data_IF_163878015786
#
_entry.id   IF_163878015786
#
_cell.length_a   1.000
_cell.length_b   1.000
_cell.length_c   1.000
_cell.angle_alpha   90.00
_cell.angle_beta   90.00
_cell.angle_gamma   90.00
#
_symmetry.space_group_name_H-M   'P 1'
#
loop_
_entity.id
_entity.type
_entity.pdbx_description
1 polymer ?
#
# COMPACT_ATOMS: atom_id res chain seq x y z
N UNK A 1 23.90 48.03 -1.84
CA UNK A 1 23.43 47.27 -1.06
C UNK A 1 21.58 47.58 -1.58
N UNK A 2 20.94 46.73 -1.81
CA UNK A 2 19.40 46.73 -2.62
C UNK A 2 18.56 45.96 -2.76
N UNK A 3 19.29 43.97 -3.29
CA UNK A 3 18.40 43.43 -3.81
C UNK A 3 17.70 42.49 -2.71
N UNK A 4 17.63 42.81 -1.42
CA UNK A 4 16.86 41.63 -0.64
C UNK A 4 15.24 42.01 0.19
N UNK A 5 15.04 43.12 -0.31
CA UNK A 5 13.77 43.78 -0.25
C UNK A 5 12.57 42.90 -0.71
N UNK A 6 12.50 42.24 -1.67
CA UNK A 6 11.20 41.94 -2.65
C UNK A 6 10.78 40.78 -2.13
N UNK A 7 11.24 39.57 -1.40
CA UNK A 7 11.20 38.10 -1.14
C UNK A 7 10.36 38.40 0.43
N UNK A 8 10.37 39.58 0.88
CA UNK A 8 9.46 39.24 2.42
C UNK A 8 8.78 40.80 2.58
N UNK A 9 7.82 40.67 1.20
CA UNK A 9 6.23 41.75 1.40
C UNK A 9 5.28 40.66 2.04
N UNK A 10 4.69 40.52 3.18
CA UNK A 10 3.89 41.49 3.55
C UNK A 10 2.77 41.74 2.99
N UNK A 11 1.46 40.96 2.48
CA UNK A 11 0.80 41.16 2.41
C UNK A 11 -0.43 40.60 3.48
N UNK A 12 -0.91 41.30 4.15
CA UNK A 12 -2.38 40.84 5.08
C UNK A 12 -3.57 40.38 4.46
N UNK A 13 -4.12 39.51 5.53
CA UNK A 13 -5.67 39.22 5.38
C UNK A 13 -6.07 37.85 4.03
N UNK A 14 -6.07 36.86 5.12
CA UNK A 14 -7.60 35.69 4.92
C UNK A 14 -7.31 34.88 5.75
N UNK A 15 -8.27 34.48 6.28
CA UNK A 15 -8.41 33.56 7.52
C UNK A 15 -7.99 32.05 7.42
N UNK A 16 -7.19 31.53 8.40
CA UNK A 16 -7.18 30.33 8.09
C UNK A 16 -8.31 29.91 8.17
N UNK A 17 -8.56 29.29 7.01
CA UNK A 17 -9.60 28.44 6.42
C UNK A 17 -8.42 27.36 6.89
N UNK A 18 -9.08 26.30 7.82
CA UNK A 18 -8.12 24.89 7.92
C UNK A 18 -9.06 24.00 6.97
N UNK A 19 -7.80 24.00 5.54
CA UNK A 19 -8.30 22.99 4.76
C UNK A 19 -8.29 21.35 5.31
N UNK A 20 -9.56 21.26 5.85
CA UNK A 20 -9.55 19.95 6.33
C UNK A 20 -9.26 19.20 4.85
N UNK A 21 -8.36 18.36 4.86
CA UNK A 21 -8.65 17.48 3.42
C UNK A 21 -9.45 16.49 3.62
N UNK A 22 -10.54 17.04 2.76
CA UNK A 22 -11.53 15.99 2.51
C UNK A 22 -11.24 15.36 1.67
N UNK A 23 -11.50 13.73 2.98
CA UNK A 23 -11.74 12.21 2.49
C UNK A 23 -12.08 12.43 1.57
N UNK A 24 -12.11 12.31 0.46
CA UNK A 24 -12.82 11.71 -1.51
C UNK A 24 -13.45 10.40 -0.57
N UNK A 25 -14.04 10.65 -0.14
CA UNK A 25 -15.23 9.02 -0.50
C UNK A 25 -15.44 8.31 -1.01
N UNK A 26 -14.95 8.78 -2.69
CA UNK A 26 -14.63 7.75 -3.01
C UNK A 26 -13.07 6.74 -3.38
N UNK A 27 -12.52 6.27 -2.07
CA UNK A 27 -11.78 5.09 -1.85
C UNK A 27 -11.55 4.36 -3.71
N UNK A 28 -11.21 4.64 -4.32
CA UNK A 28 -10.94 3.53 -5.52
C UNK A 28 -11.00 2.34 -4.60
N UNK A 29 -11.19 1.20 -4.75
CA UNK A 29 -10.93 -0.47 -4.53
C UNK A 29 -9.60 -0.28 -4.83
N UNK A 30 -8.49 -0.91 -3.33
CA UNK A 30 -7.13 -0.75 -3.56
C UNK A 30 -6.77 0.16 -3.01
N UNK A 31 -7.11 1.38 -2.92
CA UNK A 31 -6.16 2.05 -1.92
C UNK A 31 -6.64 2.31 -0.72
N UNK A 32 -4.74 2.29 -0.06
CA UNK A 32 -4.52 2.34 1.26
C UNK A 32 -4.32 3.47 2.05
N UNK A 33 -5.69 4.11 2.44
CA UNK A 33 -5.28 5.47 3.15
C UNK A 33 -4.41 5.19 4.16
N UNK A 34 -3.89 6.65 4.23
CA UNK A 34 -2.88 7.27 5.37
C UNK A 34 -3.71 7.78 6.63
N UNK A 35 -3.40 7.51 8.06
CA UNK A 35 -3.93 8.20 8.70
C UNK A 35 -3.13 9.01 9.66
N UNK A 36 -3.66 10.23 9.99
CA UNK A 36 -2.73 10.99 11.24
C UNK A 36 -2.58 10.77 12.35
N UNK A 37 -3.54 9.70 13.02
CA UNK A 37 -2.96 9.41 13.96
C UNK A 37 -3.23 7.25 14.35
N UNK A 38 -2.82 6.86 14.75
CA UNK A 38 -2.46 5.31 14.59
C UNK A 38 -2.29 4.78 13.38
N UNK A 39 -2.36 3.34 13.04
CA UNK A 39 -2.35 2.67 11.64
C UNK A 39 -0.97 2.16 11.90
N UNK A 40 -1.22 1.26 10.26
CA UNK A 40 -0.22 -0.06 10.46
C UNK A 40 1.56 0.89 10.29
N UNK A 41 2.24 0.30 10.52
CA UNK A 41 3.64 1.10 10.02
C UNK A 41 3.94 0.77 8.42
N UNK A 42 3.58 1.79 8.10
CA UNK A 42 4.04 2.06 6.57
C UNK A 42 5.38 1.19 5.54
N UNK A 43 6.16 1.18 6.25
CA UNK A 43 7.08 0.46 5.92
C UNK A 43 7.20 -0.93 5.85
N UNK A 44 6.79 -1.49 6.94
CA UNK A 44 6.33 -2.50 7.12
C UNK A 44 5.06 -3.34 6.23
N UNK A 45 4.15 -2.36 6.19
CA UNK A 45 3.11 -2.86 4.96
C UNK A 45 3.62 -2.86 3.81
N UNK A 46 4.38 -1.99 2.91
CA UNK A 46 4.81 -1.93 1.70
C UNK A 46 5.87 -3.06 1.49
N UNK A 47 6.67 -3.45 2.79
CA UNK A 47 7.36 -4.49 2.72
C UNK A 47 7.04 -5.71 2.38
N UNK A 48 5.65 -5.92 3.43
CA UNK A 48 4.25 -7.25 3.34
C UNK A 48 3.61 -7.16 1.69
N UNK A 49 3.87 -5.97 1.32
CA UNK A 49 2.84 -5.98 -0.39
C UNK A 49 3.79 -6.34 -1.26
N UNK A 50 5.08 -5.80 -1.27
CA UNK A 50 5.98 -6.63 -2.29
C UNK A 50 6.29 -7.83 -2.02
N UNK A 51 6.44 -8.73 -0.62
CA UNK A 51 6.51 -10.10 -0.66
C UNK A 51 5.77 -10.78 -1.12
N UNK A 52 4.05 -10.22 -0.84
CA UNK A 52 3.02 -11.08 -1.56
C UNK A 52 2.62 -10.62 -3.00
N UNK A 53 3.08 -9.81 -3.23
CA UNK A 53 3.30 -9.62 -4.92
C UNK A 53 4.37 -10.19 -5.59
N UNK A 54 5.11 -10.38 -5.23
CA UNK A 54 6.58 -11.22 -5.70
C UNK A 54 5.86 -12.70 -5.78
N UNK A 55 5.40 -13.18 -4.46
CA UNK A 55 4.94 -14.35 -4.57
C UNK A 55 3.80 -14.66 -5.79
N UNK A 56 3.01 -13.78 -5.61
CA UNK A 56 2.39 -14.02 -6.85
C UNK A 56 2.51 -13.79 -8.28
N UNK A 57 3.93 -13.14 -8.66
CA UNK A 57 4.50 -12.85 -10.37
C UNK A 57 4.96 -14.84 -10.38
N UNK A 58 5.50 -15.09 -9.33
CA UNK A 58 5.99 -16.18 -9.20
C UNK A 58 5.22 -17.22 -9.74
N UNK A 59 4.18 -17.51 -8.41
CA UNK A 59 2.82 -18.57 -9.17
C UNK A 59 2.16 -18.32 -10.36
N UNK A 60 2.45 -16.89 -11.02
CA UNK A 60 2.14 -16.73 -11.78
C UNK A 60 2.50 -17.56 -12.93
N UNK A 61 4.04 -17.20 -13.15
CA UNK A 61 5.16 -17.68 -14.02
C UNK A 61 4.85 -19.65 -13.78
N UNK A 62 5.11 -20.04 -12.68
CA UNK A 62 4.70 -21.18 -12.54
C UNK A 62 3.54 -21.80 -13.26
N UNK A 63 2.74 -21.17 -13.33
CA UNK A 63 1.21 -21.41 -14.25
C UNK A 63 1.28 -21.81 -15.67
N UNK A 64 2.39 -20.22 -16.12
CA UNK A 64 2.29 -20.28 -17.70
C UNK A 64 3.62 -21.52 -17.81
N UNK A 65 4.37 -21.52 -17.31
CA UNK A 65 5.04 -22.95 -17.77
C UNK A 65 4.65 -24.55 -17.42
N UNK A 66 3.50 -24.03 -16.66
CA UNK A 66 2.92 -25.84 -16.17
C UNK A 66 1.82 -25.73 -17.80
N UNK A 67 1.22 -24.71 -18.33
CA UNK A 67 0.40 -24.73 -19.29
C UNK A 67 1.20 -24.43 -20.70
N UNK A 68 2.88 -24.27 -20.98
CA UNK A 68 3.47 -23.99 -21.90
C UNK A 68 4.23 -26.02 -21.89
N UNK A 69 3.86 -26.73 -20.72
CA UNK A 69 4.58 -28.22 -20.37
C UNK A 69 5.94 -28.27 -20.09
N UNK A 70 6.61 -26.62 -19.69
CA UNK A 70 7.82 -26.42 -19.31
C UNK A 70 7.97 -27.02 -18.30
N UNK A 71 9.24 -27.19 -17.51
CA UNK A 71 9.29 -27.53 -15.75
C UNK A 71 9.15 -26.34 -15.28
N UNK A 72 8.21 -26.80 -14.07
CA UNK A 72 8.05 -25.50 -13.28
C UNK A 72 8.25 -26.11 -11.68
N UNK A 73 8.49 -25.22 -11.06
CA UNK A 73 8.56 -24.90 -9.34
C UNK A 73 7.81 -24.19 -8.64
N UNK A 74 6.81 -24.88 -8.04
CA UNK A 74 5.61 -24.51 -7.23
C UNK A 74 6.47 -23.70 -6.19
N UNK A 75 6.48 -22.09 -5.66
CA UNK A 75 7.28 -21.69 -4.45
C UNK A 75 6.79 -22.15 -3.25
N UNK A 76 7.58 -22.61 -2.08
CA UNK A 76 7.08 -22.83 -1.22
C UNK A 76 5.64 -21.85 -0.41
N UNK A 77 5.07 -22.63 0.52
CA UNK A 77 3.45 -20.97 1.11
C UNK A 77 4.32 -20.03 2.04
N UNK A 78 4.18 -19.44 2.32
CA UNK A 78 4.59 -17.79 2.93
C UNK A 78 3.84 -17.94 3.67
N UNK A 79 4.14 -17.59 5.22
CA UNK A 79 3.37 -16.92 6.49
C UNK A 79 3.18 -15.73 6.90
N UNK A 80 2.20 -14.93 6.34
CA UNK A 80 2.01 -13.58 6.46
C UNK A 80 1.53 -12.77 7.44
N UNK A 81 2.38 -12.09 8.32
CA UNK A 81 2.03 -11.39 9.52
C UNK A 81 1.67 -10.45 9.29
N UNK A 82 0.35 -9.31 9.64
CA UNK A 82 0.38 -8.03 9.83
C UNK A 82 1.66 -7.21 10.40
N UNK A 83 2.34 -5.95 10.16
CA UNK A 83 3.16 -5.00 10.25
C UNK A 83 2.58 -4.52 11.66
N UNK A 84 3.51 -3.68 12.70
CA UNK A 84 3.57 -3.34 13.89
C UNK A 84 2.18 -2.31 13.42
N UNK A 85 1.85 -1.56 14.68
CA UNK A 85 0.80 -0.54 14.64
C UNK A 85 1.32 0.23 15.23
N UNK A 86 1.46 1.65 14.71
CA UNK A 86 2.03 3.20 15.12
C UNK A 86 1.27 3.95 15.23
N UNK A 87 1.66 4.77 16.52
CA UNK A 87 0.78 5.96 17.10
C UNK A 87 0.03 6.84 16.37
N UNK A 88 1.19 7.32 15.07
CA UNK A 88 1.51 8.07 13.92
C UNK A 88 1.44 7.92 12.82
N UNK A 89 0.87 8.46 11.99
CA UNK A 89 1.15 8.30 10.25
C UNK A 89 1.19 7.06 10.04
N UNK A 90 0.08 6.29 10.14
CA UNK A 90 0.46 4.77 9.44
C UNK A 90 -0.62 4.97 8.54
N UNK A 91 -0.80 3.35 7.52
CA UNK A 91 -1.43 3.15 7.04
C UNK A 91 -2.94 2.84 7.95
N UNK A 92 -4.38 3.33 7.36
CA UNK A 92 -5.38 2.63 7.99
C UNK A 92 -5.03 1.18 8.25
N UNK A 93 -5.69 0.26 9.03
CA UNK A 93 -5.63 -0.94 9.68
C UNK A 93 -6.97 -1.61 8.70
N UNK A 94 -7.43 -1.16 8.19
CA UNK A 94 -9.05 -1.44 7.46
C UNK A 94 -8.48 -2.05 5.97
N UNK A 95 -8.58 -0.78 5.44
CA UNK A 95 -7.99 -1.14 4.56
C UNK A 95 -6.89 -2.11 3.79
N UNK A 96 -5.44 -1.81 5.25
CA UNK A 96 -4.62 -2.83 4.33
C UNK A 96 -4.75 -4.56 4.47
N UNK A 97 -5.64 -4.58 5.60
CA UNK A 97 -6.36 -6.03 5.97
C UNK A 97 -6.73 -6.11 4.71
N UNK A 98 -7.72 -5.50 4.24
CA UNK A 98 -8.75 -6.09 2.76
C UNK A 98 -7.73 -5.84 1.70
N UNK A 99 -7.02 -4.74 1.74
CA UNK A 99 -6.20 -4.83 0.65
C UNK A 99 -5.14 -6.89 0.57
N UNK A 100 -4.89 -7.26 1.69
CA UNK A 100 -4.27 -8.24 2.31
C UNK A 100 -4.82 -9.40 1.57
N UNK A 101 -5.82 -9.12 2.25
CA UNK A 101 -7.53 -10.46 1.87
C UNK A 101 -7.10 -10.69 0.44
N UNK A 102 -7.25 -9.67 -0.34
CA UNK A 102 -7.34 -9.73 -1.62
C UNK A 102 -6.20 -10.16 -2.50
N UNK A 103 -5.09 -10.13 -1.81
CA UNK A 103 -3.39 -10.49 -2.75
C UNK A 103 -3.71 -12.43 -1.53
N UNK A 104 -4.10 -12.71 -0.59
CA UNK A 104 -4.22 -13.83 -0.31
C UNK A 104 -4.91 -14.87 -1.34
N UNK A 105 -6.20 -13.98 -1.18
CA UNK A 105 -7.21 -14.80 -2.63
C UNK A 105 -6.44 -15.17 -3.53
N UNK A 106 -5.90 -14.41 -4.41
CA UNK A 106 -5.27 -14.35 -5.06
C UNK A 106 -3.82 -15.23 -5.36
N UNK A 107 -3.13 -15.25 -4.54
CA UNK A 107 -2.28 -16.32 -4.30
C UNK A 107 -2.83 -17.81 -3.86
N UNK A 108 -3.85 -17.97 -2.79
CA UNK A 108 -4.83 -19.20 -3.24
C UNK A 108 -5.18 -19.89 -4.08
N UNK A 109 -5.98 -18.59 -5.20
CA UNK A 109 -6.20 -18.91 -6.42
C UNK A 109 -5.26 -19.41 -7.41
N UNK A 110 -4.22 -18.44 -7.48
CA UNK A 110 -3.23 -19.39 -8.36
C UNK A 110 -2.23 -20.71 -7.69
N UNK A 111 -2.42 -21.28 -6.47
CA UNK A 111 -2.24 -22.03 -6.17
C UNK A 111 -3.18 -23.13 -6.54
N UNK A 112 -4.46 -22.93 -6.01
CA UNK A 112 -5.63 -24.23 -6.25
C UNK A 112 -5.24 -24.77 -8.21
N UNK A 113 -5.35 -23.67 -8.94
CA UNK A 113 -4.60 -23.67 -10.60
C UNK A 113 -3.30 -24.13 -10.88
N UNK A 114 -2.60 -24.74 -10.14
CA UNK A 114 -1.17 -25.08 -10.06
C UNK A 114 -1.06 -26.49 -9.86
#
# INVERSE_FOLDING_TARGET
>A
MGFFRKLFGADNDNGTEKKEIQISESAQPGMLRTTSKGGLDKRGTLTLIDSMTAEIMLLQEAAEARNSGEEYQVPPEKQYSLPDAVSRGGFNEEDVKDYMDSLQAKINNLRAGL
#
